data_IF_377458309670
#
_entry.id   IF_377458309670
#
_cell.length_a   1.000
_cell.length_b   1.000
_cell.length_c   1.000
_cell.angle_alpha   90.00
_cell.angle_beta   90.00
_cell.angle_gamma   90.00
#
_symmetry.space_group_name_H-M   'P 1'
#
loop_
_entity.id
_entity.type
_entity.pdbx_description
1 polymer ?
#
# COMPACT_ATOMS: atom_id res chain seq x y z
N UNK A 1 -3.78 36.11 -3.42
CA UNK A 1 -3.73 36.36 -2.95
C UNK A 1 -4.00 36.66 -2.37
N UNK A 2 -3.96 36.07 -2.72
CA UNK A 2 -4.93 36.06 -2.68
C UNK A 2 -5.01 35.32 -2.41
N UNK A 3 -4.87 34.81 -2.82
CA UNK A 3 -5.49 35.29 -2.59
C UNK A 3 -5.36 33.94 -2.78
N UNK A 4 -4.89 33.54 -2.73
CA UNK A 4 -5.74 33.53 -2.55
C UNK A 4 -5.63 33.03 -2.75
N UNK A 5 -5.63 32.63 -3.22
CA UNK A 5 -6.07 32.46 -3.35
C UNK A 5 -6.05 31.48 -3.14
N UNK A 6 -6.06 31.05 -3.68
CA UNK A 6 -6.13 31.15 -3.33
C UNK A 6 -5.88 30.61 -3.77
N UNK A 7 -5.58 29.63 -3.90
CA UNK A 7 -5.46 29.54 -3.96
C UNK A 7 -5.61 28.99 -3.65
N UNK A 8 -5.61 28.66 -4.25
CA UNK A 8 -6.19 28.66 -4.64
C UNK A 8 -5.87 27.87 -4.04
N UNK A 9 -5.71 26.51 -3.93
CA UNK A 9 -5.78 26.00 -3.61
C UNK A 9 -5.65 25.34 -3.84
N UNK A 10 -6.04 24.85 -4.13
CA UNK A 10 -5.84 24.85 -4.06
C UNK A 10 -5.07 24.70 -3.96
N UNK A 11 -4.84 24.59 -3.92
CA UNK A 11 -4.40 25.08 -3.82
C UNK A 11 -4.35 24.62 -3.87
N UNK A 12 -4.08 24.48 -3.88
CA UNK A 12 -3.89 24.56 -3.26
C UNK A 12 -3.97 24.05 -3.03
N UNK A 13 -3.61 23.40 -3.23
CA UNK A 13 -3.61 23.40 -2.36
C UNK A 13 -3.66 22.94 -2.24
N UNK A 14 -3.38 22.58 -2.57
CA UNK A 14 -3.45 22.75 -2.34
C UNK A 14 -2.95 22.54 -2.12
N UNK A 15 -2.27 21.89 -2.32
CA UNK A 15 -2.34 22.89 -2.04
C UNK A 15 -2.11 22.77 -1.28
N UNK A 16 -1.88 22.09 -1.89
CA UNK A 16 -1.71 22.83 -1.56
C UNK A 16 -1.73 22.38 -0.58
N UNK A 17 -1.49 21.99 -0.42
CA UNK A 17 -1.78 22.31 0.25
C UNK A 17 -0.45 22.05 0.60
N UNK A 18 -0.31 21.38 0.84
CA UNK A 18 0.71 21.53 0.92
C UNK A 18 0.38 21.38 1.18
N UNK A 19 1.71 21.30 1.44
CA UNK A 19 1.75 21.24 1.73
C UNK A 19 2.73 21.39 1.94
N UNK A 20 2.73 21.07 1.96
CA UNK A 20 2.36 21.22 2.32
C UNK A 20 2.58 21.25 2.83
N UNK A 21 3.08 20.82 3.09
CA UNK A 21 2.76 20.47 3.09
C UNK A 21 1.65 19.77 2.94
N UNK A 22 1.56 19.14 2.39
CA UNK A 22 0.21 19.16 2.57
C UNK A 22 -0.16 17.99 2.10
N UNK A 23 -0.26 16.99 1.67
CA UNK A 23 -1.21 16.19 1.45
C UNK A 23 -1.54 15.03 2.93
N UNK A 24 -2.37 14.44 2.50
CA UNK A 24 -2.48 13.13 3.29
C UNK A 24 -0.69 12.23 3.32
N UNK A 25 0.10 11.86 4.80
CA UNK A 25 0.87 10.93 4.75
C UNK A 25 1.00 9.62 3.96
N UNK A 26 2.09 9.47 3.49
CA UNK A 26 2.40 8.22 2.48
C UNK A 26 3.82 8.06 2.46
N UNK A 27 3.55 6.07 2.67
CA UNK A 27 4.90 5.76 2.28
C UNK A 27 5.36 6.29 0.46
N UNK A 28 6.50 6.34 0.56
CA UNK A 28 7.00 6.41 -1.29
C UNK A 28 6.44 5.20 -1.55
N UNK A 29 6.69 5.38 -3.10
CA UNK A 29 5.92 4.21 -3.63
C UNK A 29 7.30 3.28 -4.55
N UNK A 30 8.37 3.62 -4.64
CA UNK A 30 9.67 3.51 -5.09
C UNK A 30 10.18 3.16 -4.13
N UNK A 31 10.86 1.54 -4.78
CA UNK A 31 12.39 1.31 -3.75
C UNK A 31 13.11 0.37 -4.74
N UNK A 32 14.03 0.53 -4.72
CA UNK A 32 15.05 -0.69 -6.21
C UNK A 32 16.11 -1.18 -4.45
N UNK A 33 15.74 -1.01 -3.93
CA UNK A 33 16.18 -2.10 -2.31
C UNK A 33 15.41 -3.10 -2.16
N UNK A 34 16.31 -4.25 -1.81
CA UNK A 34 14.38 -5.44 -1.40
C UNK A 34 13.95 -5.16 -0.38
N UNK A 35 12.92 -5.71 -0.32
CA UNK A 35 11.05 -5.32 -0.07
C UNK A 35 10.88 -6.87 0.71
N UNK A 36 10.24 -6.65 1.42
CA UNK A 36 9.41 -7.66 2.18
C UNK A 36 8.28 -7.60 1.18
N UNK A 37 7.69 -8.71 1.22
CA UNK A 37 6.00 -8.47 0.93
C UNK A 37 5.55 -10.27 1.43
N UNK A 38 4.01 -9.55 1.40
CA UNK A 38 2.82 -10.33 2.04
C UNK A 38 2.17 -10.61 0.58
N UNK A 39 1.35 -12.30 0.87
CA UNK A 39 0.21 -12.36 -0.39
C UNK A 39 -0.71 -12.10 0.47
N UNK A 40 -1.73 -11.57 -0.49
CA UNK A 40 -3.16 -11.28 0.40
C UNK A 40 -3.86 -12.13 -0.86
N UNK A 41 -5.35 -12.72 0.03
CA UNK A 41 -5.85 -13.89 -0.78
C UNK A 41 -7.38 -13.87 -0.87
N UNK A 42 -8.50 -13.76 -0.98
CA UNK A 42 -9.91 -13.68 -1.08
C UNK A 42 -10.07 -14.54 -0.15
N UNK A 43 -11.34 -14.94 0.17
CA UNK A 43 -11.87 -15.71 0.85
C UNK A 43 -11.92 -17.01 0.42
N UNK A 44 -11.96 -17.07 -0.95
CA UNK A 44 -11.93 -18.70 -1.73
C UNK A 44 -10.21 -19.41 -1.96
N UNK A 45 -9.50 -18.34 -1.21
CA UNK A 45 -7.80 -18.50 -1.72
C UNK A 45 -7.33 -18.24 -2.56
N UNK A 46 -8.20 -17.19 -3.88
CA UNK A 46 -7.77 -17.18 -4.90
C UNK A 46 -6.69 -15.64 -4.53
N UNK A 47 -5.43 -15.33 -4.97
CA UNK A 47 -4.56 -13.98 -4.65
C UNK A 47 -5.23 -12.73 -5.90
N UNK A 48 -5.44 -11.73 -4.79
CA UNK A 48 -5.77 -10.77 -4.91
C UNK A 48 -4.84 -9.92 -5.14
N UNK A 49 -3.51 -9.75 -4.35
CA UNK A 49 -2.36 -9.13 -4.78
C UNK A 49 -1.03 -9.20 -3.80
N UNK A 50 -1.01 -8.12 -3.33
CA UNK A 50 0.81 -8.25 -2.96
C UNK A 50 0.86 -6.86 -1.69
N UNK A 51 1.36 -7.12 -0.68
CA UNK A 51 1.45 -5.97 -0.12
C UNK A 51 3.31 -5.76 0.29
N UNK A 52 3.60 -4.53 -0.55
CA UNK A 52 5.30 -4.77 0.28
C UNK A 52 5.87 -3.89 0.61
N UNK A 53 6.83 -3.73 1.87
CA UNK A 53 7.58 -2.35 2.32
C UNK A 53 9.28 -2.35 2.65
N UNK A 54 9.97 -2.09 2.41
CA UNK A 54 10.79 -1.42 2.32
C UNK A 54 11.37 -0.04 3.58
N UNK A 55 11.92 -0.15 4.64
CA UNK A 55 12.16 0.34 5.75
C UNK A 55 12.53 1.13 5.57
N UNK A 56 13.86 1.22 4.61
CA UNK A 56 15.27 2.38 4.06
C UNK A 56 14.54 3.68 3.44
N UNK A 57 13.76 3.12 2.80
CA UNK A 57 13.07 4.43 1.51
C UNK A 57 11.79 4.81 2.01
N UNK A 58 11.49 4.20 3.30
CA UNK A 58 10.52 4.43 3.61
C UNK A 58 8.98 4.57 3.02
N UNK A 59 8.91 3.15 2.47
CA UNK A 59 8.12 3.26 0.99
C UNK A 59 7.73 1.58 1.26
N UNK A 60 6.37 1.96 0.98
CA UNK A 60 5.34 0.81 0.85
C UNK A 60 4.41 0.93 -0.42
N UNK A 61 3.67 -0.40 -0.74
CA UNK A 61 2.52 -0.25 -2.04
C UNK A 61 1.76 -1.44 -1.51
N UNK A 62 0.71 -1.24 -2.45
CA UNK A 62 -0.55 -2.71 -2.80
C UNK A 62 -0.35 -2.59 -4.15
N UNK A 63 0.10 -3.79 -4.43
CA UNK A 63 -0.12 -4.80 -6.15
C UNK A 63 -1.22 -5.49 -6.37
N UNK A 64 -2.06 -5.13 -7.00
CA UNK A 64 -3.21 -5.64 -7.40
C UNK A 64 -2.86 -6.93 -8.28
N UNK A 65 -3.74 -8.11 -8.06
CA UNK A 65 -3.34 -9.35 -9.13
C UNK A 65 -4.47 -8.59 -10.23
N UNK A 66 -4.28 -8.17 -11.65
CA UNK A 66 -5.37 -7.77 -12.29
C UNK A 66 -6.40 -9.21 -12.67
N UNK A 67 -5.80 -10.36 -12.75
CA UNK A 67 -6.53 -11.68 -13.08
C UNK A 67 -7.73 -11.78 -12.19
N UNK A 68 -7.48 -11.08 -10.77
CA UNK A 68 -8.38 -11.09 -9.99
C UNK A 68 -10.05 -10.50 -9.99
N UNK A 69 -9.96 -9.79 -11.16
CA UNK A 69 -10.74 -9.29 -11.46
C UNK A 69 -11.20 -8.46 -10.72
N UNK A 70 -12.62 -7.38 -10.71
CA UNK A 70 -13.18 -6.34 -10.14
C UNK A 70 -12.80 -6.62 -8.52
N UNK A 71 -13.61 -7.86 -8.02
CA UNK A 71 -13.15 -8.23 -6.58
C UNK A 71 -11.84 -7.15 -5.68
N UNK A 72 -10.83 -8.25 -6.98
CA UNK A 72 -9.35 -7.35 -6.14
C UNK A 72 -8.91 -6.20 -6.10
N UNK A 73 -9.75 -5.72 -7.55
CA UNK A 73 -9.88 -4.28 -7.12
C UNK A 73 -10.05 -3.70 -6.08
N UNK A 74 -11.41 -3.91 -6.04
CA UNK A 74 -12.19 -3.23 -5.05
C UNK A 74 -11.63 -3.52 -3.39
N UNK A 75 -10.86 -4.58 -3.31
CA UNK A 75 -10.17 -5.32 -1.75
C UNK A 75 -8.84 -4.34 -1.79
N UNK A 76 -8.72 -3.84 -3.04
CA UNK A 76 -6.76 -3.08 -2.66
C UNK A 76 -7.22 -1.79 -1.95
N UNK A 77 -8.71 -1.15 -2.17
CA UNK A 77 -8.54 0.03 -1.38
C UNK A 77 -8.40 -0.19 -0.02
N UNK A 78 -9.27 -1.03 0.52
CA UNK A 78 -8.91 -1.47 2.03
C UNK A 78 -7.57 -2.14 2.39
N UNK A 79 -6.58 -2.80 1.86
CA UNK A 79 -5.26 -2.73 1.71
C UNK A 79 -4.67 -1.68 1.51
N UNK A 80 -4.60 -0.83 0.68
CA UNK A 80 -4.05 0.55 0.72
C UNK A 80 -4.30 1.71 1.83
N UNK A 81 -5.73 0.99 2.09
CA UNK A 81 -6.22 2.13 3.51
C UNK A 81 -5.57 2.03 4.34
N UNK A 82 -4.84 1.15 4.55
CA UNK A 82 -4.16 0.07 5.82
C UNK A 82 -2.88 0.56 6.13
N UNK A 83 -2.32 0.62 4.60
CA UNK A 83 -1.26 1.56 4.50
C UNK A 83 -0.90 2.85 5.14
N UNK A 84 -2.16 3.83 4.28
CA UNK A 84 -2.00 5.19 5.01
C UNK A 84 -2.36 5.53 6.23
N UNK A 85 -3.13 4.55 7.13
CA UNK A 85 -3.39 4.57 8.39
C UNK A 85 -2.40 4.47 9.15
N UNK A 86 -1.22 3.04 8.58
CA UNK A 86 -0.23 2.93 9.43
C UNK A 86 0.83 3.82 9.26
N UNK A 87 1.10 4.90 8.00
CA UNK A 87 1.88 6.02 7.88
C UNK A 87 1.21 7.32 8.44
N UNK A 88 0.13 7.32 8.88
CA UNK A 88 -0.85 8.16 9.90
C UNK A 88 -0.13 8.36 11.22
N UNK A 89 -0.01 7.10 11.54
CA UNK A 89 0.15 6.68 13.09
C UNK A 89 1.73 6.61 13.35
N UNK A 90 2.61 7.11 12.14
CA UNK A 90 4.10 7.06 12.14
C UNK A 90 4.67 5.95 12.83
N UNK A 91 4.11 4.90 12.28
CA UNK A 91 5.25 2.96 12.16
C UNK A 91 5.55 3.16 10.98
N UNK A 92 7.26 2.54 10.91
CA UNK A 92 7.68 1.84 9.67
C UNK A 92 7.53 1.11 8.97
N UNK A 93 7.58 0.73 7.31
CA UNK A 93 6.60 -0.04 6.37
C UNK A 93 6.83 -1.37 6.91
N UNK A 94 7.43 -1.96 7.61
CA UNK A 94 8.17 -2.89 8.23
C UNK A 94 7.15 -4.09 9.01
N UNK A 95 6.88 -2.89 10.46
CA UNK A 95 5.91 -2.79 10.86
C UNK A 95 4.28 -2.26 10.47
N UNK A 96 4.08 -2.15 9.94
CA UNK A 96 2.69 -1.99 9.14
C UNK A 96 2.16 -3.50 8.59
N UNK A 97 3.29 -3.98 8.37
CA UNK A 97 3.39 -5.27 7.56
C UNK A 97 3.39 -6.47 8.53
N UNK A 98 3.60 -6.18 9.95
CA UNK A 98 3.61 -7.06 10.92
C UNK A 98 2.21 -6.76 11.55
N UNK A 99 1.61 -5.59 11.46
CA UNK A 99 0.32 -5.47 11.61
C UNK A 99 -1.00 -6.40 10.90
N UNK A 100 -0.73 -5.77 9.74
CA UNK A 100 -1.19 -6.63 9.00
C UNK A 100 -1.36 -8.20 9.00
N UNK A 101 -0.07 -8.82 9.46
CA UNK A 101 -0.20 -10.24 9.79
C UNK A 101 -0.81 -10.57 11.20
N UNK A 102 -1.18 -9.66 12.24
CA UNK A 102 -1.71 -10.02 13.40
C UNK A 102 -2.81 -9.83 13.26
N UNK A 103 -3.49 -9.10 12.50
CA UNK A 103 -5.24 -8.56 12.76
C UNK A 103 -5.64 -9.75 11.36
N UNK A 104 -4.89 -10.27 10.52
CA UNK A 104 -5.44 -10.98 9.50
C UNK A 104 -6.31 -12.40 10.03
N UNK A 105 -7.57 -12.35 9.13
CA UNK A 105 -8.79 -12.86 9.32
C UNK A 105 -8.96 -13.56 8.58
N UNK A 106 -9.26 -14.95 8.10
CA UNK A 106 -9.67 -16.18 6.95
C UNK A 106 -10.94 -15.94 6.71
N UNK A 107 -11.65 -15.38 7.59
CA UNK A 107 -13.27 -15.00 7.79
C UNK A 107 -13.44 -14.09 7.02
N UNK A 108 -12.43 -12.98 6.68
CA UNK A 108 -12.94 -11.91 5.76
C UNK A 108 -12.75 -12.05 4.74
N UNK A 109 -13.09 -11.00 3.52
CA UNK A 109 -13.17 -10.76 2.17
C UNK A 109 -12.25 -11.15 1.75
N UNK A 110 -10.66 -10.58 2.34
CA UNK A 110 -9.41 -11.04 1.93
C UNK A 110 -8.70 -10.95 3.54
N UNK A 111 -7.74 -11.91 3.22
CA UNK A 111 -6.99 -11.79 4.24
C UNK A 111 -5.28 -12.02 4.07
N UNK A 112 -4.28 -12.14 4.66
CA UNK A 112 -2.73 -12.46 4.57
C UNK A 112 -2.87 -13.61 4.67
N UNK A 113 -2.29 -14.29 3.64
CA UNK A 113 -1.84 -16.08 3.40
C UNK A 113 -0.64 -16.03 4.61
N UNK A 114 -0.81 -16.90 5.68
CA UNK A 114 -0.24 -17.48 6.40
C UNK A 114 1.00 -17.91 6.29
N UNK A 115 2.46 -17.57 6.56
CA UNK A 115 3.55 -18.02 6.08
C UNK A 115 3.77 -17.20 4.59
N UNK A 116 3.31 -16.11 4.52
CA UNK A 116 3.79 -15.92 2.65
C UNK A 116 4.32 -14.54 3.26
N UNK A 117 5.25 -14.10 3.78
CA UNK A 117 6.18 -13.12 4.13
C UNK A 117 6.68 -13.13 3.51
N UNK A 118 7.63 -12.61 2.51
CA UNK A 118 8.98 -13.01 2.03
C UNK A 118 9.68 -12.05 1.27
N UNK A 119 10.84 -12.11 0.76
CA UNK A 119 11.76 -10.95 0.28
C UNK A 119 11.79 -10.99 -0.90
N UNK A 120 11.96 -9.78 -1.84
CA UNK A 120 12.34 -9.86 -3.23
C UNK A 120 13.64 -8.78 -3.49
N UNK A 121 13.96 -8.92 -4.48
CA UNK A 121 14.76 -7.73 -4.61
C UNK A 121 14.48 -6.37 -5.03
N UNK A 122 13.13 -6.20 -5.53
CA UNK A 122 12.81 -4.99 -4.99
C UNK A 122 10.43 -5.19 -5.29
N UNK A 123 10.93 -3.47 -5.39
CA UNK A 123 9.31 -3.66 -5.65
C UNK A 123 8.46 -4.12 -7.07
N UNK A 124 9.48 -4.01 -8.08
CA UNK A 124 9.06 -4.29 -9.28
C UNK A 124 9.08 -5.61 -9.79
N UNK A 125 9.61 -6.49 -9.46
CA UNK A 125 9.31 -7.99 -8.99
C UNK A 125 8.69 -8.54 -8.19
N UNK A 126 7.70 -7.85 -7.03
CA UNK A 126 6.28 -7.80 -6.41
C UNK A 126 5.30 -7.51 -7.73
N UNK A 127 5.52 -6.50 -8.48
CA UNK A 127 4.64 -5.99 -9.75
C UNK A 127 4.43 -7.58 -10.84
N UNK A 128 5.77 -7.20 -10.66
CA UNK A 128 5.68 -9.07 -12.25
C UNK A 128 5.37 -9.55 -11.23
N UNK A 129 5.26 -10.51 -10.10
CA UNK A 129 4.81 -11.49 -9.57
C UNK A 129 3.23 -11.35 -9.67
N UNK A 130 2.58 -10.42 -9.56
CA UNK A 130 0.97 -10.20 -9.51
C UNK A 130 0.54 -10.48 -11.00
N UNK A 131 1.49 -9.47 -11.68
CA UNK A 131 1.51 -9.85 -13.25
C UNK A 131 2.07 -9.78 -14.11
N UNK A 132 2.56 -11.22 -14.16
CA UNK A 132 3.18 -11.87 -15.40
C UNK A 132 2.79 -11.68 -16.71
N UNK A 133 3.96 -11.01 -17.72
CA UNK A 133 3.52 -10.95 -18.76
C UNK A 133 4.86 -11.45 -19.59
#
# INVERSE_FOLDING_TARGET
MTEIQRPNPRLNEDLLFNAAPGGPPRYSHLSNRPVQYLTVADRDGEVIGHVWANDEDDAAGWVVRKAGGDEAFNEGARWAGKLHDAKARGIVPSAALAEMIQESDPTKSSHVVPGSLTEAPNADVVRRLANPT
#
